data_IF_046144291404
#
_entry.id   IF_046144291404
#
_cell.length_a   1.000
_cell.length_b   1.000
_cell.length_c   1.000
_cell.angle_alpha   90.00
_cell.angle_beta   90.00
_cell.angle_gamma   90.00
#
_symmetry.space_group_name_H-M   'P 1'
#
loop_
_entity.id
_entity.type
_entity.pdbx_description
1 polymer ?
#
# COMPACT_ATOMS: atom_id res chain seq x y z
N UNK A 1 1.46 -7.10 29.23
CA UNK A 1 1.99 -5.61 28.32
C UNK A 1 1.64 -6.60 26.91
N UNK A 2 0.52 -5.85 25.94
CA UNK A 2 -0.54 -6.45 25.02
C UNK A 2 0.25 -7.17 23.84
N UNK A 3 0.84 -8.21 24.01
CA UNK A 3 0.65 -8.92 22.59
C UNK A 3 -0.12 -9.18 21.77
N UNK A 4 -0.09 -8.02 21.12
CA UNK A 4 -1.56 -7.79 20.04
C UNK A 4 -1.22 -8.67 19.15
N UNK A 5 -1.08 -9.75 18.51
CA UNK A 5 -0.60 -11.07 17.60
C UNK A 5 -0.56 -9.90 16.37
N UNK A 6 0.74 -10.23 15.49
CA UNK A 6 1.05 -9.35 14.04
C UNK A 6 -0.18 -9.45 13.17
N UNK A 7 -0.73 -10.65 13.17
CA UNK A 7 -1.82 -10.40 12.31
C UNK A 7 -3.26 -9.61 12.53
N UNK A 8 -3.65 -9.20 13.72
CA UNK A 8 -4.57 -8.56 14.46
C UNK A 8 -4.17 -7.27 14.09
N UNK A 9 -2.62 -6.73 13.87
CA UNK A 9 -1.99 -5.70 13.58
C UNK A 9 -2.36 -5.35 12.16
N UNK A 10 -2.19 -6.46 11.31
CA UNK A 10 -1.81 -6.56 9.89
C UNK A 10 -3.76 -6.31 9.46
N UNK A 11 -4.64 -6.49 10.20
CA UNK A 11 -5.99 -6.63 10.25
C UNK A 11 -6.07 -5.04 10.21
N UNK A 12 -5.95 -4.94 11.29
CA UNK A 12 -5.96 -3.43 11.55
C UNK A 12 -5.51 -1.94 10.53
N UNK A 13 -4.00 -2.78 9.98
CA UNK A 13 -3.43 -1.70 8.90
C UNK A 13 -4.13 -1.76 7.55
N UNK A 14 -4.64 -2.98 7.10
CA UNK A 14 -5.68 -3.35 5.96
C UNK A 14 -6.87 -2.50 6.29
N UNK A 15 -7.54 -2.80 7.56
CA UNK A 15 -8.87 -1.93 7.44
C UNK A 15 -8.58 -0.56 6.84
N UNK A 16 -7.51 0.24 7.95
CA UNK A 16 -6.91 1.84 7.59
C UNK A 16 -6.99 2.02 6.51
N UNK A 17 -5.98 1.00 5.34
CA UNK A 17 -6.11 1.14 3.94
C UNK A 17 -6.97 1.68 3.04
N UNK A 18 -7.85 0.49 3.34
CA UNK A 18 -9.12 0.85 2.73
C UNK A 18 -10.19 1.65 2.97
N UNK A 19 -10.37 1.69 3.99
CA UNK A 19 -10.83 3.33 4.58
C UNK A 19 -10.73 3.88 4.33
N UNK A 20 -9.13 4.39 4.41
CA UNK A 20 -9.08 5.74 3.32
C UNK A 20 -8.72 5.82 1.82
N UNK A 21 -8.84 4.16 1.22
CA UNK A 21 -9.44 4.64 -0.31
C UNK A 21 -10.91 4.90 -0.44
N UNK A 22 -11.23 3.93 0.60
CA UNK A 22 -13.07 4.88 0.33
C UNK A 22 -13.42 6.09 0.17
N UNK A 23 -12.97 6.58 1.38
CA UNK A 23 -12.68 8.63 1.90
C UNK A 23 -12.25 8.94 0.52
N UNK A 24 -10.95 8.77 -0.05
CA UNK A 24 -10.45 9.14 -0.87
C UNK A 24 -11.47 9.51 -2.66
N UNK A 25 -12.18 8.39 -2.57
CA UNK A 25 -13.04 8.32 -3.86
C UNK A 25 -14.40 8.97 -3.44
N UNK A 26 -14.97 8.94 -2.10
CA UNK A 26 -16.22 9.56 -1.72
C UNK A 26 -15.77 11.33 -1.55
N UNK A 27 -14.71 11.74 -1.00
CA UNK A 27 -14.49 13.20 -0.38
C UNK A 27 -13.29 13.33 -0.85
N UNK A 28 -13.30 13.84 -1.98
CA UNK A 28 -11.72 13.80 -2.89
C UNK A 28 -11.71 15.64 -1.99
N UNK A 29 -12.53 16.34 -1.56
CA UNK A 29 -11.73 17.27 -0.52
C UNK A 29 -11.38 16.99 0.96
N UNK A 30 -12.03 15.60 1.37
CA UNK A 30 -11.75 15.64 2.70
C UNK A 30 -10.43 14.47 2.83
N UNK A 31 -9.51 14.88 2.52
CA UNK A 31 -7.67 14.84 2.67
C UNK A 31 -7.36 14.67 4.01
N UNK A 32 -8.00 15.40 4.43
CA UNK A 32 -7.50 15.45 5.67
C UNK A 32 -7.22 13.66 6.41
N UNK A 33 -9.15 13.29 6.48
CA UNK A 33 -8.96 11.83 6.95
C UNK A 33 -8.00 10.75 6.43
N UNK A 34 -8.55 11.27 5.31
CA UNK A 34 -8.10 10.09 3.75
C UNK A 34 -6.33 10.02 4.22
N UNK A 35 -5.89 10.67 4.63
CA UNK A 35 -3.87 11.32 4.93
C UNK A 35 -3.91 10.37 6.79
N UNK A 36 -5.01 10.84 7.43
CA UNK A 36 -4.46 10.30 9.00
C UNK A 36 -4.60 9.12 8.46
N UNK A 37 -5.69 7.85 8.06
CA UNK A 37 -5.59 6.63 7.98
C UNK A 37 -4.92 6.08 7.14
N UNK A 38 -4.42 6.55 6.29
CA UNK A 38 -3.10 6.23 5.32
C UNK A 38 -1.98 6.26 6.06
N UNK A 39 -1.90 7.24 7.16
CA UNK A 39 -0.63 7.49 7.92
C UNK A 39 -0.88 6.06 8.62
N UNK A 40 -1.87 6.00 9.82
CA UNK A 40 -2.15 4.74 10.72
C UNK A 40 -1.55 3.59 10.20
N UNK A 41 -1.99 3.50 8.58
CA UNK A 41 -1.56 2.36 8.34
C UNK A 41 -0.08 2.01 7.86
N UNK A 42 0.37 3.09 7.71
CA UNK A 42 1.73 3.21 6.93
C UNK A 42 2.85 2.55 8.59
N UNK A 43 2.06 3.17 9.69
CA UNK A 43 3.03 3.42 11.04
C UNK A 43 2.59 1.78 11.14
N UNK A 44 1.57 1.23 11.37
CA UNK A 44 1.55 -0.58 11.55
C UNK A 44 2.44 -1.07 10.94
N UNK A 45 2.40 -1.08 9.19
CA UNK A 45 2.99 -1.88 8.33
C UNK A 45 4.57 -1.74 8.54
N UNK A 46 5.09 -0.60 8.68
CA UNK A 46 6.86 -0.51 9.52
C UNK A 46 7.16 -1.00 10.51
N UNK A 47 6.03 -0.87 11.87
CA UNK A 47 6.46 -1.23 13.07
C UNK A 47 6.59 -3.04 12.55
N UNK A 48 5.54 -4.03 11.76
CA UNK A 48 5.10 -5.10 11.38
C UNK A 48 6.56 -5.42 10.95
N UNK A 49 7.09 -4.80 9.67
CA UNK A 49 8.35 -5.20 9.31
C UNK A 49 9.41 -5.15 9.88
N UNK A 50 9.58 -3.68 10.56
CA UNK A 50 10.99 -3.64 11.14
C UNK A 50 11.27 -4.95 12.55
N UNK A 51 10.00 -5.22 12.84
CA UNK A 51 10.01 -6.58 13.71
C UNK A 51 10.70 -7.81 12.96
N UNK A 52 10.64 -7.44 11.90
CA UNK A 52 11.50 -8.92 10.69
C UNK A 52 10.21 -10.26 10.69
N UNK A 53 8.83 -9.53 11.27
CA UNK A 53 7.41 -10.37 11.16
C UNK A 53 7.45 -10.60 9.05
N UNK A 54 7.45 -11.98 9.29
CA UNK A 54 7.09 -12.20 7.75
C UNK A 54 5.60 -12.59 7.57
N UNK A 55 4.55 -11.70 7.05
CA UNK A 55 3.29 -11.77 7.27
C UNK A 55 2.82 -11.61 5.73
N UNK A 56 2.00 -12.75 5.45
CA UNK A 56 1.55 -12.72 4.15
C UNK A 56 0.33 -11.87 4.10
N UNK A 57 0.17 -10.88 2.88
CA UNK A 57 -0.77 -10.24 3.14
C UNK A 57 -0.67 -8.71 3.27
N UNK A 58 0.23 -8.30 3.45
CA UNK A 58 1.12 -7.11 3.98
C UNK A 58 1.39 -6.98 2.92
N UNK A 59 1.32 -7.18 1.70
CA UNK A 59 1.42 -6.42 0.33
C UNK A 59 0.29 -5.38 -0.56
N UNK A 60 -1.47 -6.09 -0.01
CA UNK A 60 -2.40 -5.40 0.40
C UNK A 60 -2.24 -4.25 0.74
N UNK A 61 -1.86 -3.36 1.90
CA UNK A 61 -1.55 -2.81 2.21
C UNK A 61 -0.87 -1.39 1.92
N UNK A 62 0.38 -1.84 1.73
CA UNK A 62 1.13 -1.47 0.75
C UNK A 62 0.68 -0.84 -0.79
N UNK A 63 -0.25 -1.70 -1.73
CA UNK A 63 -0.92 -1.30 -2.93
C UNK A 63 -1.63 -0.71 -2.96
N UNK A 64 -2.70 -0.55 -1.89
CA UNK A 64 -3.56 0.52 -1.31
C UNK A 64 -2.81 1.49 -0.83
N UNK A 65 -2.02 1.96 -0.92
CA UNK A 65 -1.64 3.16 0.03
C UNK A 65 -1.11 3.52 -1.56
N UNK A 66 -0.64 2.61 -2.56
CA UNK A 66 0.25 3.41 -4.23
C UNK A 66 -1.55 3.86 -4.53
N UNK A 67 -2.35 3.20 -4.38
CA UNK A 67 -3.80 3.07 -5.13
C UNK A 67 -4.08 5.18 -4.37
N UNK A 68 -4.09 5.05 -3.43
CA UNK A 68 -4.15 6.54 -2.72
C UNK A 68 -3.00 7.77 -3.17
N UNK A 69 -1.64 7.56 -3.65
CA UNK A 69 -1.40 8.47 -3.83
C UNK A 69 -1.27 8.58 -5.45
N UNK A 70 -2.32 7.68 -6.14
CA UNK A 70 -2.83 8.17 -7.56
C UNK A 70 -3.46 8.95 -7.41
N UNK A 71 -4.49 8.24 -6.79
CA UNK A 71 -5.62 9.39 -6.50
C UNK A 71 -5.33 10.45 -6.25
N UNK A 72 -4.53 10.66 -5.76
CA UNK A 72 -3.88 12.75 -5.25
C UNK A 72 -2.82 12.85 -6.32
N UNK A 73 -2.65 12.10 -7.92
CA UNK A 73 -2.10 12.78 -8.31
C UNK A 73 -0.39 12.65 -8.46
N UNK A 74 0.10 11.75 -7.23
CA UNK A 74 1.71 12.27 -7.49
C UNK A 74 1.80 10.32 -7.89
N UNK A 75 2.55 9.94 -9.44
CA UNK A 75 2.34 9.03 -9.33
C UNK A 75 4.05 8.42 -9.24
N UNK A 76 4.98 9.10 -8.58
CA UNK A 76 6.10 9.07 -8.22
C UNK A 76 5.99 8.42 -6.74
N UNK A 77 5.44 8.48 -5.79
CA UNK A 77 5.07 7.74 -4.44
C UNK A 77 4.36 6.62 -4.92
N UNK A 78 3.52 6.60 -5.93
CA UNK A 78 2.11 5.41 -5.90
C UNK A 78 3.59 4.17 -6.54
N UNK A 79 4.26 4.64 -7.36
CA UNK A 79 5.28 3.34 -7.80
C UNK A 79 6.33 3.18 -6.44
N UNK A 80 6.72 3.65 -5.70
CA UNK A 80 7.72 3.43 -4.73
C UNK A 80 6.89 2.57 -3.82
N UNK A 81 5.38 3.11 -3.63
CA UNK A 81 4.92 2.04 -2.70
C UNK A 81 4.32 0.41 -3.55
N UNK A 82 3.70 0.81 -5.17
CA UNK A 82 3.41 -0.51 -5.79
C UNK A 82 5.06 -1.19 -5.20
N UNK A 83 5.91 -1.09 -5.74
CA UNK A 83 7.62 -1.57 -6.03
C UNK A 83 7.42 -2.35 -4.29
N UNK A 84 7.24 -1.24 -3.07
CA UNK A 84 6.70 -2.37 -1.98
C UNK A 84 6.02 -3.60 -2.20
N UNK A 85 4.86 -3.46 -2.10
CA UNK A 85 3.98 -4.32 -2.64
C UNK A 85 4.32 -5.09 -3.21
N UNK A 86 4.44 -5.26 -4.65
CA UNK A 86 4.85 -6.32 -5.20
C UNK A 86 6.67 -6.74 -4.72
N UNK A 87 7.43 -6.57 -4.09
CA UNK A 87 8.42 -6.86 -3.37
C UNK A 87 7.52 -8.06 -2.21
N UNK A 88 6.61 -7.53 -1.51
CA UNK A 88 6.12 -8.67 -0.48
C UNK A 88 5.39 -9.42 -0.81
N UNK A 89 4.64 -9.03 -1.84
CA UNK A 89 3.30 -10.39 -2.52
C UNK A 89 4.65 -11.25 -3.42
N UNK A 90 5.66 -11.04 -4.21
CA UNK A 90 6.75 -12.39 -4.48
C UNK A 90 7.09 -13.17 -3.12
N UNK A 91 7.50 -12.59 -1.98
CA UNK A 91 8.04 -13.42 -1.30
C UNK A 91 7.02 -14.36 -0.79
N UNK A 92 5.58 -13.87 -0.74
CA UNK A 92 4.38 -14.85 -0.02
C UNK A 92 3.76 -15.41 -1.17
N UNK A 93 4.32 -15.45 -2.57
CA UNK A 93 3.52 -16.31 -3.72
C UNK A 93 4.78 -16.53 -4.25
N UNK A 94 4.53 -17.32 -6.02
CA UNK A 94 5.28 -18.08 -6.82
C UNK A 94 4.99 -16.88 -7.99
N UNK A 95 6.21 -16.72 -8.62
CA UNK A 95 6.76 -15.12 -9.32
C UNK A 95 5.30 -14.92 -10.66
N UNK A 96 4.66 -15.67 -11.01
CA UNK A 96 3.61 -15.88 -11.54
C UNK A 96 2.32 -15.66 -11.42
N UNK A 97 1.98 -14.89 -10.01
CA UNK A 97 0.56 -15.06 -9.36
C UNK A 97 -0.03 -13.84 -9.93
N UNK A 98 -1.11 -14.29 -11.19
CA UNK A 98 -2.12 -12.85 -11.15
C UNK A 98 -2.15 -11.82 -10.80
N UNK A 99 -1.69 -11.30 -9.35
CA UNK A 99 -1.71 -10.34 -8.69
C UNK A 99 -0.15 -9.86 -8.83
N UNK A 100 0.78 -10.29 -9.07
CA UNK A 100 2.01 -9.91 -9.38
C UNK A 100 2.01 -8.95 -10.86
N UNK A 101 1.26 -9.85 -11.66
CA UNK A 101 1.47 -9.03 -13.28
C UNK A 101 0.65 -7.96 -13.19
N UNK A 102 -0.37 -8.06 -12.10
CA UNK A 102 -1.30 -6.98 -12.29
C UNK A 102 -0.63 -5.68 -11.67
N UNK A 103 0.25 -5.63 -10.14
CA UNK A 103 0.51 -4.75 -9.79
C UNK A 103 1.89 -3.99 -10.45
N UNK A 104 2.67 -5.35 -11.10
CA UNK A 104 3.91 -4.93 -12.57
C UNK A 104 3.36 -3.99 -13.64
N UNK A 105 2.06 -4.63 -14.29
CA UNK A 105 1.68 -3.59 -15.43
C UNK A 105 1.01 -2.40 -14.64
N UNK A 106 0.26 -2.12 -13.17
CA UNK A 106 0.62 -0.83 -12.69
C UNK A 106 1.30 0.40 -12.90
N UNK A 107 2.66 -0.27 -11.94
CA UNK A 107 3.85 0.15 -12.49
C UNK A 107 4.89 0.91 -13.48
N UNK A 108 4.49 -0.01 -14.42
CA UNK A 108 4.75 0.44 -15.68
C UNK A 108 4.06 1.18 -16.40
N UNK A 109 2.71 1.32 -16.15
CA UNK A 109 1.56 2.14 -17.00
C UNK A 109 1.82 3.56 -16.12
N UNK A 110 2.36 3.98 -14.83
CA UNK A 110 2.66 4.96 -14.29
C UNK A 110 4.05 5.90 -15.10
N UNK A 111 3.54 7.40 -15.33
CA UNK A 111 4.21 8.01 -15.96
C UNK A 111 5.75 7.86 -15.21
N UNK A 112 6.46 8.34 -16.09
CA UNK A 112 8.07 8.32 -15.15
C UNK A 112 8.31 9.74 -15.36
N UNK A 113 9.19 9.95 -14.91
CA UNK A 113 9.81 11.72 -14.44
C UNK A 113 10.43 11.86 -15.75
N UNK A 114 10.41 11.19 -17.20
CA UNK A 114 11.30 10.99 -18.55
C UNK A 114 9.88 11.51 -19.07
N UNK A 115 9.37 13.26 -19.44
CA UNK A 115 8.35 13.68 -20.52
C UNK A 115 9.18 15.02 -19.84
N UNK A 116 10.16 15.79 -20.26
CA UNK A 116 10.35 16.71 -21.12
C UNK A 116 11.49 16.48 -21.99
N UNK A 117 10.81 16.30 -23.19
CA UNK A 117 11.40 16.72 -24.87
C UNK A 117 10.16 16.67 -25.34
#
# INVERSE_FOLDING_TARGET
MEQIFPLIRLQKAKSHSTLALIYSKQQPQQDEKCNELRLKALEISEQLISNGEKIEGIGDVFEHIGELYMNQSNPQRARKYYKKALGYTKKDMVDDHPEIRRIQKIIDGLPTSRTTD
#
